data_IF_894055420016
#
_entry.id   IF_894055420016
#
_cell.length_a   1.000
_cell.length_b   1.000
_cell.length_c   1.000
_cell.angle_alpha   90.00
_cell.angle_beta   90.00
_cell.angle_gamma   90.00
#
_symmetry.space_group_name_H-M   'P 1'
#
loop_
_entity.id
_entity.type
_entity.pdbx_description
1 polymer ?
#
# COMPACT_ATOMS: atom_id res chain seq x y z
N UNK A 1 -15.18 6.38 -4.58
CA UNK A 1 -14.04 5.33 -5.07
C UNK A 1 -12.90 6.03 -5.06
N UNK A 2 -12.11 5.53 -4.49
CA UNK A 2 -11.19 6.08 -4.44
C UNK A 2 -10.00 6.84 -6.03
N UNK A 3 -9.17 7.67 -5.28
CA UNK A 3 -9.02 8.72 -6.52
C UNK A 3 -7.10 8.36 -6.27
N UNK A 4 -6.51 7.55 -7.62
CA UNK A 4 -5.67 7.26 -7.82
C UNK A 4 -5.40 7.71 -9.36
N UNK A 5 -4.10 8.32 -9.32
CA UNK A 5 -2.96 8.66 -10.12
C UNK A 5 -1.97 7.69 -10.67
N UNK A 6 -1.87 7.39 -11.96
CA UNK A 6 -0.83 6.56 -12.56
C UNK A 6 -0.12 6.97 -13.30
N UNK A 7 1.39 6.13 -12.76
CA UNK A 7 2.25 6.85 -13.14
C UNK A 7 2.60 5.68 -13.75
N UNK A 8 3.44 5.55 -15.68
CA UNK A 8 4.58 4.55 -15.92
C UNK A 8 5.40 4.90 -16.21
N UNK A 9 6.83 4.24 -15.98
CA UNK A 9 8.13 4.62 -16.38
C UNK A 9 8.14 3.77 -17.41
N UNK A 10 9.45 4.18 -17.79
CA UNK A 10 10.72 4.13 -19.03
C UNK A 10 10.73 2.09 -19.33
N UNK A 11 10.57 1.78 -18.33
CA UNK A 11 11.44 0.38 -17.72
C UNK A 11 10.29 -0.37 -17.63
N UNK A 12 8.62 0.27 -17.78
CA UNK A 12 7.23 -0.98 -17.59
C UNK A 12 6.83 -0.92 -16.10
N UNK A 13 7.74 -0.24 -15.18
CA UNK A 13 7.21 -0.22 -13.31
C UNK A 13 6.02 1.03 -14.04
N UNK A 14 5.02 0.52 -12.54
CA UNK A 14 4.25 1.95 -12.37
C UNK A 14 3.77 2.05 -11.22
N UNK A 15 3.39 3.29 -11.15
CA UNK A 15 2.99 3.61 -9.46
C UNK A 15 1.69 4.23 -9.64
N UNK A 16 0.76 3.71 -8.77
CA UNK A 16 -0.35 4.14 -8.63
C UNK A 16 0.02 5.02 -7.24
N UNK A 17 -0.81 6.06 -7.26
CA UNK A 17 -0.54 7.16 -5.74
C UNK A 17 -2.13 7.85 -5.43
N UNK A 18 -2.43 7.62 -4.50
CA UNK A 18 -3.54 7.83 -3.73
C UNK A 18 -3.80 9.44 -3.62
N UNK A 19 -4.45 10.22 -4.11
CA UNK A 19 -4.66 11.56 -3.97
C UNK A 19 -5.32 11.99 -2.72
N UNK A 20 -5.90 13.50 -2.93
CA UNK A 20 -6.19 14.52 -1.73
C UNK A 20 -5.86 13.60 -0.62
N UNK A 21 -4.34 13.09 0.01
CA UNK A 21 -4.31 12.65 1.51
C UNK A 21 -4.40 13.56 2.30
N UNK A 22 -3.67 15.09 1.94
CA UNK A 22 -3.28 15.99 2.87
C UNK A 22 -3.79 16.27 4.04
N UNK A 23 -5.07 16.02 4.10
CA UNK A 23 -6.00 16.54 5.47
C UNK A 23 -5.44 14.93 6.57
N UNK A 24 -5.35 13.30 5.74
CA UNK A 24 -5.28 12.79 6.87
C UNK A 24 -3.50 12.76 7.20
N UNK A 25 -2.48 13.23 6.13
CA UNK A 25 -0.93 13.90 6.90
C UNK A 25 -1.34 14.71 7.96
N UNK A 26 -2.07 15.67 7.60
CA UNK A 26 -1.89 16.69 8.48
C UNK A 26 -2.54 16.41 10.08
N UNK A 27 -3.49 15.49 9.84
CA UNK A 27 -3.89 14.96 10.87
C UNK A 27 -2.83 15.00 12.24
N UNK A 28 -1.63 14.06 11.62
CA UNK A 28 -0.27 13.71 12.78
C UNK A 28 -0.97 12.19 13.06
N UNK A 29 -2.04 11.74 13.12
CA UNK A 29 -2.73 10.65 13.53
C UNK A 29 -1.59 9.22 12.63
N UNK A 30 -1.16 9.58 11.76
CA UNK A 30 -0.78 7.78 11.07
C UNK A 30 0.45 8.40 10.98
N UNK A 31 1.74 7.79 12.03
CA UNK A 31 2.72 8.15 12.14
C UNK A 31 3.58 6.87 11.68
N UNK A 32 3.21 6.18 11.19
CA UNK A 32 3.99 4.74 10.47
C UNK A 32 3.61 4.22 9.05
N UNK A 33 4.61 4.37 8.29
CA UNK A 33 4.80 3.90 7.09
C UNK A 33 4.91 1.96 7.20
N UNK A 34 3.86 1.35 6.42
CA UNK A 34 4.42 -0.37 6.18
C UNK A 34 4.12 -0.62 4.80
N UNK A 35 5.31 -1.34 4.22
CA UNK A 35 5.49 -1.85 2.94
C UNK A 35 4.91 -2.87 2.84
N UNK A 36 3.93 -3.47 1.88
CA UNK A 36 4.06 -5.00 2.07
C UNK A 36 4.35 -5.11 0.95
N UNK A 37 5.63 -5.53 0.52
CA UNK A 37 6.18 -6.25 -0.66
C UNK A 37 5.41 -7.71 -1.08
N UNK A 38 4.99 -8.07 -2.22
CA UNK A 38 4.51 -9.28 -2.77
C UNK A 38 5.56 -9.72 -3.81
N UNK A 39 5.91 -10.85 -3.69
CA UNK A 39 7.46 -11.07 -4.92
C UNK A 39 6.48 -12.20 -5.88
N UNK A 40 6.52 -11.67 -6.90
CA UNK A 40 5.91 -12.24 -8.15
C UNK A 40 6.72 -13.92 -7.90
N UNK A 41 5.79 -14.87 -8.43
CA UNK A 41 6.72 -16.03 -8.66
C UNK A 41 6.22 -16.18 -10.07
N UNK A 42 5.36 -15.85 -11.46
CA UNK A 42 4.78 -16.58 -12.31
C UNK A 42 3.69 -17.15 -12.38
N UNK A 43 3.44 -17.52 -11.31
CA UNK A 43 1.79 -18.28 -11.35
C UNK A 43 1.24 -17.12 -11.94
N UNK A 44 0.25 -18.53 -12.87
CA UNK A 44 -1.24 -17.96 -13.44
C UNK A 44 -2.11 -17.15 -12.85
N UNK A 45 -2.42 -17.31 -11.75
CA UNK A 45 -3.50 -16.72 -10.70
C UNK A 45 -3.03 -15.74 -10.13
N UNK A 46 -1.62 -15.61 -9.78
CA UNK A 46 -0.91 -14.53 -8.86
C UNK A 46 -2.31 -13.05 -8.97
N UNK A 47 -2.34 -13.03 -10.13
CA UNK A 47 -3.42 -11.46 -10.51
C UNK A 47 -4.47 -11.40 -9.71
N UNK A 48 -5.03 -12.39 -9.90
CA UNK A 48 -6.10 -12.69 -9.11
C UNK A 48 -6.24 -13.00 -7.45
N UNK A 49 -5.19 -13.24 -7.18
CA UNK A 49 -4.95 -13.38 -5.67
C UNK A 49 -4.35 -12.22 -5.29
N UNK A 50 -3.42 -11.23 -5.87
CA UNK A 50 -3.14 -9.87 -5.81
C UNK A 50 -4.41 -9.11 -5.40
N UNK A 51 -5.17 -9.21 -6.80
CA UNK A 51 -6.28 -8.50 -6.48
C UNK A 51 -7.28 -8.85 -5.22
N UNK A 52 -7.90 -9.73 -4.87
CA UNK A 52 -8.16 -10.27 -3.49
C UNK A 52 -7.67 -9.66 -2.38
N UNK A 53 -6.14 -10.19 -2.75
CA UNK A 53 -5.28 -9.70 -1.34
C UNK A 53 -5.57 -7.92 -1.20
N UNK A 54 -5.60 -7.31 -1.50
CA UNK A 54 -5.71 -5.62 -2.12
C UNK A 54 -6.76 -5.40 -1.53
N UNK A 55 -7.74 -6.14 -1.92
CA UNK A 55 -9.60 -5.86 -1.56
C UNK A 55 -9.92 -6.14 -0.34
N UNK A 56 -8.73 -7.40 0.54
CA UNK A 56 -9.21 -7.90 1.59
C UNK A 56 -8.63 -6.97 2.47
N UNK A 57 -7.33 -6.36 2.22
CA UNK A 57 -6.84 -5.46 3.40
C UNK A 57 -7.61 -4.12 3.24
N UNK A 58 -7.76 -3.56 2.07
CA UNK A 58 -8.57 -2.51 1.74
C UNK A 58 -10.30 -2.37 2.69
N UNK A 59 -10.51 -3.48 2.37
CA UNK A 59 -11.83 -3.77 3.30
C UNK A 59 -11.95 -3.44 4.78
N UNK A 60 -10.91 -4.02 5.54
CA UNK A 60 -10.59 -4.32 6.51
C UNK A 60 -9.61 -2.98 7.54
N UNK A 61 -8.54 -2.91 6.81
CA UNK A 61 -7.75 -1.65 7.17
C UNK A 61 -8.26 -0.52 7.07
N UNK A 62 -9.15 0.09 5.88
CA UNK A 62 -10.01 1.30 5.77
C UNK A 62 -10.99 1.52 6.36
N UNK A 63 -11.53 0.38 6.52
CA UNK A 63 -13.23 0.35 7.32
C UNK A 63 -13.42 2.01 8.15
N UNK A 64 -12.89 1.88 9.50
CA UNK A 64 -12.54 2.08 10.53
C UNK A 64 -11.09 3.48 10.71
N UNK A 65 -11.01 3.30 9.42
CA UNK A 65 -9.32 4.75 9.18
C UNK A 65 -8.17 4.16 9.78
N UNK A 66 -8.28 2.88 10.14
CA UNK A 66 -7.22 2.21 11.13
C UNK A 66 -5.76 2.44 10.40
N UNK A 67 -5.40 2.38 8.60
CA UNK A 67 -4.45 2.51 8.25
C UNK A 67 -5.25 3.15 6.92
N UNK A 68 -4.45 3.61 5.67
CA UNK A 68 -4.67 4.35 4.68
C UNK A 68 -3.56 3.85 3.22
N UNK A 69 -4.12 2.85 2.57
CA UNK A 69 -3.55 2.83 1.28
C UNK A 69 -3.12 3.74 0.64
N UNK A 70 -1.78 4.13 0.25
CA UNK A 70 -1.30 5.74 -0.29
C UNK A 70 -0.57 5.27 -1.53
N UNK A 71 -0.01 4.38 -1.80
CA UNK A 71 0.39 3.58 -3.37
C UNK A 71 0.62 2.12 -3.41
N UNK A 72 0.53 1.96 -4.62
CA UNK A 72 0.58 0.65 -5.36
C UNK A 72 2.15 0.68 -6.27
N UNK A 73 3.17 0.40 -5.86
CA UNK A 73 4.19 0.45 -6.93
C UNK A 73 4.20 -1.26 -7.43
N UNK A 74 4.44 -1.37 -8.94
CA UNK A 74 4.69 -2.95 -9.52
C UNK A 74 5.56 -2.42 -10.23
N UNK A 75 6.27 -3.91 -10.56
CA UNK A 75 7.50 -3.91 -11.70
C UNK A 75 6.81 -5.39 -12.16
N UNK A 76 8.28 -5.90 -12.74
CA UNK A 76 8.21 -7.26 -13.30
C UNK A 76 8.45 -8.61 -12.21
N UNK A 77 9.24 -7.59 -11.03
CA UNK A 77 8.98 -8.94 -10.11
C UNK A 77 8.25 -8.76 -8.69
N UNK A 78 7.56 -7.62 -8.53
CA UNK A 78 7.02 -7.70 -7.25
C UNK A 78 5.90 -6.43 -7.46
N UNK A 79 4.95 -6.44 -6.28
CA UNK A 79 4.05 -5.61 -6.08
C UNK A 79 4.18 -4.94 -4.77
N UNK A 80 4.77 -3.47 -4.64
CA UNK A 80 5.12 -3.01 -2.78
C UNK A 80 3.39 -2.21 -2.70
N UNK A 81 2.73 -2.43 -1.98
CA UNK A 81 1.67 -1.81 -1.51
C UNK A 81 2.25 -0.82 0.02
N UNK A 82 2.29 0.29 -0.34
CA UNK A 82 2.63 0.95 1.24
C UNK A 82 1.05 1.44 1.60
N UNK A 83 1.28 1.57 3.28
CA UNK A 83 0.12 2.03 4.20
C UNK A 83 0.48 2.90 5.05
N UNK A 84 -0.14 3.96 5.56
CA UNK A 84 0.35 4.70 6.66
C UNK A 84 -0.84 4.23 7.59
N UNK A 85 -0.46 3.69 9.13
CA UNK A 85 -1.00 3.45 9.90
C UNK A 85 -1.04 4.22 11.52
N UNK A 86 -2.25 4.26 11.97
CA UNK A 86 -2.05 4.91 13.65
C UNK A 86 -1.33 4.08 14.40
N UNK A 87 -1.46 2.49 14.30
CA UNK A 87 -0.91 1.82 15.31
C UNK A 87 -0.01 0.58 14.68
N UNK A 88 0.91 0.12 14.65
CA UNK A 88 1.49 -0.98 14.08
C UNK A 88 0.84 -2.27 14.65
N UNK A 89 0.78 -2.73 15.94
CA UNK A 89 0.32 -3.82 16.23
C UNK A 89 -1.20 -3.77 16.20
N UNK A 90 -2.17 -3.06 16.03
CA UNK A 90 -3.39 -2.90 15.62
C UNK A 90 -3.55 -3.37 13.94
N UNK A 91 -2.66 -2.44 13.34
CA UNK A 91 -2.39 -3.24 11.72
C UNK A 91 -1.99 -4.79 11.40
N UNK A 92 -1.03 -5.07 12.35
CA UNK A 92 -0.63 -6.12 12.61
C UNK A 92 -1.80 -7.34 12.75
N UNK A 93 -2.70 -7.00 13.90
CA UNK A 93 -3.53 -7.87 14.13
C UNK A 93 -4.93 -8.19 12.68
N UNK A 94 -5.02 -7.07 12.44
CA UNK A 94 -6.24 -6.76 11.58
C UNK A 94 -5.56 -7.56 9.94
N UNK A 95 -4.12 -7.09 9.85
CA UNK A 95 -3.64 -8.11 8.13
C UNK A 95 -3.78 -9.63 8.52
N UNK A 96 -3.49 -9.89 9.83
CA UNK A 96 -3.43 -11.42 10.23
C UNK A 96 -4.91 -12.08 9.97
N UNK A 97 -5.63 -11.41 10.83
CA UNK A 97 -7.34 -11.80 10.63
C UNK A 97 -7.60 -12.02 8.89
N UNK A 98 -7.20 -10.30 8.06
CA UNK A 98 -7.83 -10.32 7.12
C UNK A 98 -7.28 -11.36 6.00
N UNK A 99 -5.97 -11.91 6.42
CA UNK A 99 -5.13 -12.58 5.79
C UNK A 99 -5.33 -14.96 5.81
N UNK A 100 -6.25 -14.60 7.18
CA UNK A 100 -6.67 -15.77 7.98
C UNK A 100 -6.70 -16.81 6.74
N UNK A 101 -7.41 -16.59 5.99
CA UNK A 101 -8.23 -17.47 4.59
C UNK A 101 -7.08 -17.56 3.33
N UNK A 102 -6.21 -16.57 3.19
CA UNK A 102 -5.69 -16.92 2.44
C UNK A 102 -3.81 -18.23 1.93
N UNK A 103 -4.26 -18.47 1.15
CA UNK A 103 -3.25 -19.63 1.33
C UNK A 103 -1.60 -18.78 1.84
N UNK A 104 -0.79 -19.42 1.79
CA UNK A 104 0.90 -19.03 2.26
C UNK A 104 1.20 -17.66 0.81
N UNK A 105 1.22 -16.63 1.20
CA UNK A 105 1.35 -15.71 0.00
C UNK A 105 2.86 -15.39 0.29
N UNK A 106 3.84 -14.81 -0.99
CA UNK A 106 5.17 -14.93 -1.01
C UNK A 106 5.19 -13.19 -0.52
N UNK A 107 4.84 -12.72 0.80
CA UNK A 107 4.85 -11.24 1.29
C UNK A 107 5.76 -11.59 1.90
N UNK A 108 6.91 -9.90 1.91
CA UNK A 108 7.61 -9.82 3.20
C UNK A 108 6.88 -8.59 3.53
N UNK A 109 6.77 -7.91 5.08
CA UNK A 109 6.36 -6.95 5.65
C UNK A 109 7.35 -5.76 6.38
N UNK A 110 7.69 -4.26 5.84
CA UNK A 110 8.23 -3.63 6.61
C UNK A 110 7.63 -2.38 7.47
N UNK A 111 8.01 -2.40 8.45
CA UNK A 111 7.81 -0.96 9.28
C UNK A 111 8.57 -0.10 9.29
N UNK A 112 8.30 1.47 8.99
CA UNK A 112 9.15 2.57 9.23
C UNK A 112 8.81 3.75 10.12
N UNK A 113 9.00 4.62 10.66
CA UNK A 113 8.59 5.43 11.17
C UNK A 113 8.87 7.13 10.88
N UNK A 114 7.97 7.29 9.77
CA UNK A 114 7.93 8.01 8.64
C UNK A 114 6.34 9.21 9.59
N UNK A 115 6.32 9.89 10.39
CA UNK A 115 5.44 10.44 10.75
C UNK A 115 5.23 11.83 9.75
N UNK A 116 6.21 12.82 9.24
CA UNK A 116 6.16 13.29 7.88
C UNK A 116 5.84 12.85 6.80
N UNK A 117 5.53 11.90 6.49
CA UNK A 117 5.03 11.03 5.17
C UNK A 117 5.86 11.42 4.18
N UNK A 118 7.13 11.32 4.18
CA UNK A 118 8.08 11.43 3.43
C UNK A 118 7.97 10.65 2.24
N UNK A 119 7.57 9.78 2.20
CA UNK A 119 7.54 9.01 1.06
C UNK A 119 6.41 9.45 0.51
N UNK A 120 5.21 9.50 0.62
CA UNK A 120 4.16 9.88 -0.15
C UNK A 120 4.28 11.15 -0.74
N UNK A 121 4.99 12.54 0.09
CA UNK A 121 5.30 13.55 -0.47
C UNK A 121 6.37 13.12 -1.52
N UNK A 122 7.33 12.35 -1.45
CA UNK A 122 8.45 12.30 -2.77
C UNK A 122 7.45 11.83 -4.28
N UNK A 123 6.44 11.11 -3.74
CA UNK A 123 5.44 10.54 -5.20
C UNK A 123 5.05 11.18 -5.44
N UNK A 124 4.33 12.26 -4.70
CA UNK A 124 3.63 13.31 -4.91
C UNK A 124 4.24 14.55 -5.93
N UNK A 125 5.80 14.30 -5.26
CA UNK A 125 6.56 15.75 -5.87
C UNK A 125 6.88 15.32 -7.43
N UNK A 126 7.18 14.08 -7.67
CA UNK A 126 7.71 13.51 -8.81
C UNK A 126 6.38 13.56 -9.64
N UNK A 127 5.12 13.95 -9.05
CA UNK A 127 4.12 13.86 -10.42
C UNK A 127 3.84 15.45 -10.48
N UNK A 128 4.40 16.46 -10.07
CA UNK A 128 4.46 17.75 -10.17
C UNK A 128 5.13 18.55 -10.86
N UNK A 129 6.11 17.57 -11.72
CA UNK A 129 7.08 17.72 -12.91
C UNK A 129 6.97 16.81 -13.98
N UNK A 130 5.71 16.48 -14.00
CA UNK A 130 5.16 15.26 -15.54
C UNK A 130 4.23 16.69 -16.12
#
# INVERSE_FOLDING_TARGET
MKDWLFIEHEDGSNIRVRRFMDAHRDSGLYPFRIEITWNRNGAFDEMDLVDKFDESLSYVLEKELDALNTSIYQDDKQFIFTWYTKNIRVFGELLNKSLAFFPPLPIQIASTNDAEWNDYKLCTQKLAEL
#
